data_IF_148368153538
#
_entry.id   IF_148368153538
#
_cell.length_a   1.000
_cell.length_b   1.000
_cell.length_c   1.000
_cell.angle_alpha   90.00
_cell.angle_beta   90.00
_cell.angle_gamma   90.00
#
_symmetry.space_group_name_H-M   'P 1'
#
loop_
_entity.id
_entity.type
_entity.pdbx_description
1 polymer ?
#
# COMPACT_ATOMS: atom_id res chain seq x y z
N UNK A 1 -6.58 -7.93 -8.39
CA UNK A 1 -6.21 -6.33 -9.68
C UNK A 1 -4.18 -6.93 -9.44
N UNK A 2 -3.64 -6.61 -10.44
CA UNK A 2 -2.07 -6.59 -10.59
C UNK A 2 -1.35 -5.13 -9.75
N UNK A 3 -0.16 -4.98 -9.31
CA UNK A 3 0.88 -4.13 -9.12
C UNK A 3 0.63 -3.32 -9.81
N UNK A 4 1.01 -2.28 -10.89
CA UNK A 4 1.03 -1.31 -11.38
C UNK A 4 3.00 -1.27 -11.23
N UNK A 5 3.47 -1.39 -10.44
CA UNK A 5 4.96 -0.94 -10.07
C UNK A 5 5.39 -2.83 -10.36
N UNK A 6 5.17 -3.68 -9.57
CA UNK A 6 6.00 -4.61 -9.48
C UNK A 6 4.78 -6.19 -10.50
N UNK A 7 3.93 -6.16 -10.91
CA UNK A 7 3.07 -7.20 -11.35
C UNK A 7 2.67 -7.86 -10.50
N UNK A 8 2.60 -8.12 -9.17
CA UNK A 8 2.38 -8.86 -7.78
C UNK A 8 0.93 -8.94 -7.86
N UNK A 9 0.08 -9.77 -7.46
CA UNK A 9 -1.19 -9.26 -7.18
C UNK A 9 -1.58 -8.36 -5.72
N UNK A 10 -2.07 -7.65 -6.28
CA UNK A 10 -2.93 -6.60 -4.85
C UNK A 10 -4.08 -7.28 -3.99
N UNK A 11 -3.60 -6.89 -3.00
CA UNK A 11 -4.84 -7.44 -1.61
C UNK A 11 -5.35 -5.93 -0.78
N UNK A 12 -6.51 -6.57 -0.51
CA UNK A 12 -7.08 -5.91 0.67
C UNK A 12 -5.75 -5.20 1.84
N UNK A 13 -5.62 -4.05 2.42
CA UNK A 13 -5.33 -3.44 2.93
C UNK A 13 -5.06 -4.01 4.53
N UNK A 14 -6.03 -4.61 5.51
CA UNK A 14 -6.78 -5.26 6.24
C UNK A 14 -6.02 -6.79 5.68
N UNK A 15 -5.63 -7.61 4.90
CA UNK A 15 -5.58 -8.96 4.98
C UNK A 15 -4.04 -8.61 4.43
N UNK A 16 -3.11 -7.77 4.69
CA UNK A 16 -1.80 -7.78 4.36
C UNK A 16 -1.08 -8.59 5.69
N UNK A 17 0.25 -8.94 5.60
CA UNK A 17 0.59 -9.67 6.69
C UNK A 17 0.89 -8.65 8.15
N UNK A 18 0.08 -9.29 9.28
CA UNK A 18 0.24 -7.98 9.73
C UNK A 18 1.43 -7.53 10.32
N UNK A 19 2.61 -8.11 10.32
CA UNK A 19 4.16 -7.56 10.33
C UNK A 19 4.45 -6.63 9.29
N UNK A 20 3.68 -6.77 7.85
CA UNK A 20 3.86 -5.65 7.13
C UNK A 20 2.83 -4.21 6.99
N UNK A 21 1.95 -5.14 7.52
CA UNK A 21 0.69 -3.83 7.41
C UNK A 21 0.57 -3.08 9.01
N UNK A 22 1.42 -3.53 10.32
CA UNK A 22 1.71 -2.60 11.46
C UNK A 22 2.80 -1.53 10.85
N UNK A 23 4.30 -2.10 10.28
CA UNK A 23 4.74 -1.26 9.31
C UNK A 23 4.81 -0.19 8.54
N UNK A 24 3.91 -0.60 7.43
CA UNK A 24 2.93 0.60 6.74
C UNK A 24 1.82 1.43 7.81
N UNK A 25 1.33 1.00 8.41
CA UNK A 25 0.48 1.68 9.83
C UNK A 25 1.20 2.55 10.54
N UNK A 26 2.26 2.15 10.82
CA UNK A 26 3.78 3.29 11.67
C UNK A 26 4.61 3.75 10.88
N UNK A 27 4.25 4.25 9.35
CA UNK A 27 5.01 5.02 8.87
C UNK A 27 4.71 6.51 8.98
N UNK A 28 5.08 7.80 9.50
CA UNK A 28 4.35 8.40 9.27
C UNK A 28 4.17 9.72 7.89
N UNK A 29 5.10 8.85 6.97
CA UNK A 29 5.21 9.21 5.73
C UNK A 29 3.98 9.09 4.67
N UNK A 30 2.98 7.87 5.64
CA UNK A 30 2.21 7.21 4.59
C UNK A 30 0.69 7.74 5.70
N UNK A 31 0.33 8.18 6.92
CA UNK A 31 0.04 8.78 7.32
C UNK A 31 -1.20 10.06 6.80
N UNK A 32 -1.16 9.53 5.66
CA UNK A 32 -2.19 10.92 5.44
C UNK A 32 -3.59 10.84 5.27
N UNK A 33 -3.72 9.57 6.27
CA UNK A 33 -5.69 9.23 6.23
C UNK A 33 -5.44 8.27 7.28
N UNK A 34 -6.28 8.15 8.38
CA UNK A 34 -6.18 7.49 9.50
C UNK A 34 -5.88 5.81 8.83
N UNK A 35 -5.41 5.04 10.19
CA UNK A 35 -5.32 3.75 9.74
C UNK A 35 -6.78 2.94 9.18
N UNK A 36 -7.78 2.93 10.15
CA UNK A 36 -8.72 2.72 10.03
C UNK A 36 -9.17 2.73 8.47
N UNK A 37 -9.52 4.49 8.08
CA UNK A 37 -9.83 4.31 6.54
C UNK A 37 -8.86 3.76 5.28
N UNK A 38 -7.65 3.47 6.10
CA UNK A 38 -6.38 2.61 4.98
C UNK A 38 -7.20 1.22 5.38
N UNK A 39 -7.57 0.79 6.35
CA UNK A 39 -7.88 -0.74 6.15
C UNK A 39 -8.91 -0.89 5.75
N UNK A 40 -10.36 -0.27 5.63
CA UNK A 40 -11.68 -0.23 5.00
C UNK A 40 -11.59 0.03 3.54
N UNK A 41 -10.88 1.33 2.78
CA UNK A 41 -10.66 1.77 1.64
C UNK A 41 -9.71 1.40 0.64
N UNK A 42 -8.63 0.51 1.27
CA UNK A 42 -7.50 0.41 0.29
C UNK A 42 -6.79 -0.89 0.28
N UNK A 43 -6.21 -0.93 -0.77
CA UNK A 43 -5.53 -2.42 -1.07
C UNK A 43 -4.07 -2.23 -1.08
N UNK A 44 -3.08 -3.09 -1.07
CA UNK A 44 -1.81 -3.02 -0.82
C UNK A 44 -1.13 -4.10 -1.31
N UNK A 45 -0.07 -3.59 -2.51
CA UNK A 45 0.98 -4.84 -2.82
C UNK A 45 1.86 -5.17 -1.80
N UNK A 46 1.94 -6.75 -1.46
CA UNK A 46 2.49 -7.23 -0.29
C UNK A 46 4.36 -7.36 -0.93
N UNK A 47 4.70 -6.98 -1.62
CA UNK A 47 5.90 -7.50 -2.62
C UNK A 47 6.56 -5.75 -2.48
N UNK A 48 5.57 -4.99 -2.94
CA UNK A 48 6.51 -3.65 -3.72
C UNK A 48 5.99 -2.59 -2.42
N UNK A 49 5.17 -3.30 -1.61
CA UNK A 49 3.81 -1.85 -0.79
C UNK A 49 3.52 -0.95 -1.16
N UNK A 50 3.31 -0.66 -2.43
CA UNK A 50 2.19 0.07 -2.85
C UNK A 50 1.13 0.04 -2.63
N UNK A 51 0.43 1.30 -1.59
CA UNK A 51 -0.76 1.07 -1.24
C UNK A 51 -1.90 2.11 -2.11
N UNK A 52 -3.06 1.96 -2.46
CA UNK A 52 -3.97 1.93 -3.94
C UNK A 52 -5.07 2.31 -3.06
N UNK A 53 -5.87 3.24 -2.93
CA UNK A 53 -7.06 3.96 -2.94
C UNK A 53 -7.95 2.49 -3.20
N UNK A 54 -9.02 2.47 -3.24
CA UNK A 54 -10.27 1.47 -3.72
C UNK A 54 -10.82 2.01 -4.79
N UNK A 55 -10.49 3.37 -5.52
CA UNK A 55 -10.89 4.14 -5.97
C UNK A 55 -9.70 3.75 -7.39
N UNK A 56 -8.98 3.30 -6.98
CA UNK A 56 -7.61 2.75 -8.05
C UNK A 56 -6.62 4.01 -8.14
N UNK A 57 -6.57 5.60 -7.43
CA UNK A 57 -5.69 6.10 -7.30
C UNK A 57 -4.45 5.29 -6.55
N UNK A 58 -3.54 5.52 -6.76
CA UNK A 58 -1.97 5.13 -5.88
C UNK A 58 -2.07 6.53 -4.90
N UNK A 59 -2.04 5.82 -3.43
CA UNK A 59 -1.74 6.43 -2.25
C UNK A 59 -0.72 7.09 -2.02
N UNK A 60 0.32 5.68 -1.55
CA UNK A 60 1.52 5.84 -1.53
C UNK A 60 2.51 4.67 -2.39
N UNK A 61 2.96 5.57 -3.02
CA UNK A 61 4.12 4.95 -3.86
C UNK A 61 5.34 4.72 -2.67
N UNK A 62 6.02 3.31 -2.50
CA UNK A 62 7.13 3.22 -2.44
C UNK A 62 8.26 3.64 -2.80
N UNK A 63 9.14 3.96 -2.28
CA UNK A 63 10.44 5.12 -2.25
C UNK A 63 11.64 4.37 -3.25
N UNK A 64 11.07 2.74 -3.10
CA UNK A 64 12.25 2.19 -3.94
C UNK A 64 11.52 1.87 -5.40
N UNK A 65 9.77 2.06 -5.90
CA UNK A 65 9.02 2.25 -6.96
C UNK A 65 9.45 3.21 -7.60
N UNK A 66 10.76 4.53 -7.26
CA UNK A 66 11.61 5.03 -8.41
C UNK A 66 11.64 4.21 -9.12
N UNK A 67 11.75 4.44 -10.37
CA UNK A 67 13.11 3.32 -11.25
C UNK A 67 14.17 4.65 -10.68
N UNK A 68 15.58 4.00 -10.61
CA UNK A 68 16.84 4.99 -10.52
C UNK A 68 17.47 5.04 -11.80
N UNK A 69 17.44 6.19 -11.99
CA UNK A 69 16.98 7.42 -13.22
C UNK A 69 18.45 7.05 -13.65
#
# INVERSE_FOLDING_TARGET
MDCPVCGSAVVEFSELPGKLRDRLEADPQRQRQSVEHRREKHTACPDCTLEIHGCGQPYAVPEEATPAR
#
